data_IF_347474971718
#
_entry.id   IF_347474971718
#
_cell.length_a   1.000
_cell.length_b   1.000
_cell.length_c   1.000
_cell.angle_alpha   90.00
_cell.angle_beta   90.00
_cell.angle_gamma   90.00
#
_symmetry.space_group_name_H-M   'P 1'
#
loop_
_entity.id
_entity.type
_entity.pdbx_description
1 polymer ?
#
# COMPACT_ATOMS: atom_id res chain seq x y z
N UNK A 1 -7.48 5.41 -22.62
CA UNK A 1 -6.07 4.24 -22.08
C UNK A 1 -5.95 3.76 -20.97
N UNK A 2 -6.52 2.57 -20.43
CA UNK A 2 -5.99 2.05 -19.11
C UNK A 2 -4.63 1.46 -18.99
N UNK A 3 -4.08 1.83 -17.79
CA UNK A 3 -2.50 1.38 -17.25
C UNK A 3 -3.07 0.76 -15.86
N UNK A 4 -1.87 -0.66 -16.06
CA UNK A 4 -0.96 -0.93 -14.16
C UNK A 4 -0.23 -0.02 -14.54
N UNK A 5 0.16 0.49 -12.60
CA UNK A 5 1.60 0.57 -12.60
C UNK A 5 2.07 0.17 -11.34
N UNK A 6 3.16 -0.23 -11.54
CA UNK A 6 3.96 -0.72 -10.03
C UNK A 6 4.38 0.21 -9.03
N UNK A 7 4.75 0.12 -7.73
CA UNK A 7 5.03 0.82 -7.03
C UNK A 7 4.23 2.16 -6.69
N UNK A 8 2.95 2.15 -6.88
CA UNK A 8 2.24 3.29 -6.65
C UNK A 8 1.20 2.74 -5.68
N UNK A 9 1.93 2.61 -4.30
CA UNK A 9 0.96 2.36 -3.35
C UNK A 9 0.91 3.32 -1.88
N UNK A 10 0.84 4.73 -2.43
CA UNK A 10 0.43 6.11 -1.62
C UNK A 10 -0.07 6.84 -1.99
N UNK A 11 -0.98 7.88 -1.60
CA UNK A 11 -0.84 8.92 -1.95
C UNK A 11 -0.15 9.89 -2.93
N UNK A 12 0.92 10.14 -2.25
CA UNK A 12 2.31 11.14 -2.17
C UNK A 12 2.94 10.23 -3.98
N UNK A 13 2.54 9.04 -4.55
CA UNK A 13 2.90 8.18 -5.72
C UNK A 13 1.94 8.90 -6.59
N UNK A 14 0.46 9.21 -6.48
CA UNK A 14 -0.77 9.46 -7.32
C UNK A 14 -0.43 10.66 -7.80
N UNK A 15 0.13 11.91 -6.27
CA UNK A 15 0.23 13.17 -6.49
C UNK A 15 1.57 13.25 -7.29
N UNK A 16 2.53 13.06 -7.55
CA UNK A 16 3.87 12.75 -8.26
C UNK A 16 3.37 12.55 -9.50
N UNK A 17 2.95 11.56 -10.03
CA UNK A 17 2.39 10.96 -11.59
C UNK A 17 1.14 12.12 -11.90
N UNK A 18 0.32 12.43 -10.91
CA UNK A 18 -0.67 13.80 -11.65
C UNK A 18 0.42 14.88 -12.07
N UNK A 19 1.14 15.32 -11.20
CA UNK A 19 1.71 16.60 -11.70
C UNK A 19 2.55 16.20 -13.18
N UNK A 20 3.43 15.65 -13.07
CA UNK A 20 4.35 15.10 -14.14
C UNK A 20 3.59 14.77 -15.33
N UNK A 21 1.84 14.14 -15.32
CA UNK A 21 1.68 13.97 -16.89
C UNK A 21 1.20 15.14 -16.77
N UNK A 22 0.55 16.13 -15.83
CA UNK A 22 -0.26 17.36 -16.26
C UNK A 22 0.86 18.14 -16.77
N UNK A 23 2.35 18.11 -16.23
CA UNK A 23 3.25 19.23 -16.90
C UNK A 23 3.37 18.67 -18.19
N UNK A 24 3.42 17.21 -18.81
CA UNK A 24 3.96 16.84 -20.00
C UNK A 24 2.31 17.10 -20.88
N UNK A 25 1.22 17.59 -20.83
CA UNK A 25 0.20 17.97 -21.18
C UNK A 25 -0.68 16.30 -22.00
N UNK A 26 -0.26 15.77 -20.69
CA UNK A 26 -1.14 14.00 -20.98
C UNK A 26 -2.83 14.19 -19.95
N UNK A 27 -3.58 14.07 -20.21
CA UNK A 27 -4.48 14.25 -19.51
C UNK A 27 -4.89 12.69 -18.64
N UNK A 28 -5.01 12.85 -17.29
CA UNK A 28 -5.06 11.91 -16.34
C UNK A 28 -6.76 11.98 -15.77
N UNK A 29 -7.70 11.04 -16.45
CA UNK A 29 -9.38 11.53 -15.89
C UNK A 29 -9.38 10.67 -14.71
N UNK A 30 -8.37 9.60 -14.38
CA UNK A 30 -8.32 8.87 -12.51
C UNK A 30 -7.30 8.55 -12.54
N UNK A 31 -6.96 8.62 -11.18
CA UNK A 31 -5.93 7.62 -10.93
C UNK A 31 -6.03 7.30 -9.49
N UNK A 32 -5.79 5.97 -9.32
CA UNK A 32 -5.88 4.94 -8.02
C UNK A 32 -4.68 4.52 -7.45
N UNK A 33 -4.62 3.86 -6.58
CA UNK A 33 -3.55 3.16 -6.59
C UNK A 33 -3.59 2.20 -7.29
N UNK A 34 -1.92 1.39 -7.92
CA UNK A 34 -1.90 0.41 -8.83
C UNK A 34 -2.32 0.87 -10.02
N UNK A 35 -3.36 1.98 -10.73
CA UNK A 35 -3.78 2.34 -11.82
C UNK A 35 -4.29 3.67 -12.30
N UNK A 36 -3.92 3.66 -13.19
CA UNK A 36 -4.15 5.35 -14.25
C UNK A 36 -5.57 4.97 -15.32
N UNK A 37 -6.35 5.70 -15.53
CA UNK A 37 -6.94 6.42 -16.61
C UNK A 37 -6.65 7.39 -17.32
N UNK A 38 -6.38 7.00 -18.90
CA UNK A 38 -6.12 8.63 -19.37
C UNK A 38 -7.11 9.04 -20.09
N UNK A 39 -7.29 10.11 -20.70
CA UNK A 39 -8.22 10.36 -21.97
C UNK A 39 -8.18 9.66 -22.88
N UNK A 40 -9.65 9.79 -24.22
CA UNK A 40 -8.67 9.19 -25.13
C UNK A 40 -7.88 10.03 -26.08
N UNK A 41 -7.72 8.96 -26.77
CA UNK A 41 -6.42 10.25 -27.67
C UNK A 41 -5.03 10.16 -27.00
N UNK A 42 -5.00 9.26 -25.65
CA UNK A 42 -3.27 9.22 -25.21
C UNK A 42 -2.58 7.73 -25.49
N UNK A 43 -3.34 7.38 -26.62
CA UNK A 43 -2.59 5.48 -26.95
C UNK A 43 -1.38 6.01 -27.75
N UNK A 44 -0.82 7.12 -28.06
CA UNK A 44 0.49 7.37 -29.31
C UNK A 44 1.18 8.14 -28.14
N UNK A 45 0.98 8.55 -26.91
CA UNK A 45 1.65 8.77 -25.78
C UNK A 45 2.49 7.94 -24.92
N UNK A 46 2.73 6.15 -25.68
CA UNK A 46 2.62 5.41 -24.60
C UNK A 46 4.03 4.98 -24.14
N UNK A 47 4.56 5.33 -25.19
CA UNK A 47 6.49 5.40 -24.91
C UNK A 47 6.65 6.77 -24.16
N UNK A 48 6.00 7.83 -24.18
CA UNK A 48 6.11 8.92 -23.41
C UNK A 48 5.38 9.06 -21.80
N UNK A 49 4.32 8.17 -21.54
CA UNK A 49 3.89 7.73 -20.67
C UNK A 49 5.09 6.73 -19.71
N UNK A 50 5.17 5.96 -20.43
CA UNK A 50 6.71 4.51 -19.55
C UNK A 50 7.74 5.63 -19.40
N UNK A 51 8.46 6.24 -20.36
CA UNK A 51 9.68 7.45 -19.70
C UNK A 51 9.22 8.20 -18.35
N UNK A 52 7.81 9.13 -18.27
CA UNK A 52 7.50 9.74 -16.88
C UNK A 52 7.34 8.87 -16.47
N UNK A 53 6.76 7.70 -16.43
CA UNK A 53 6.82 6.40 -14.90
C UNK A 53 8.24 6.00 -14.42
N UNK A 54 9.23 5.41 -14.97
CA UNK A 54 10.18 5.30 -14.96
C UNK A 54 11.62 6.48 -14.19
N UNK A 55 11.24 7.55 -14.97
CA UNK A 55 11.99 8.66 -14.12
C UNK A 55 11.26 8.35 -13.02
N UNK A 56 10.34 8.69 -12.24
CA UNK A 56 9.87 8.51 -11.18
C UNK A 56 9.56 7.30 -10.17
N UNK A 57 10.54 6.50 -11.09
CA UNK A 57 10.86 5.11 -9.62
C UNK A 57 9.38 4.03 -10.57
N UNK A 58 8.82 4.53 -10.51
CA UNK A 58 7.32 3.72 -11.21
C UNK A 58 7.44 2.76 -12.33
N UNK A 59 7.11 1.61 -12.82
CA UNK A 59 7.35 0.74 -13.84
C UNK A 59 5.34 0.58 -14.52
N UNK A 60 5.13 0.85 -15.94
CA UNK A 60 4.19 -0.22 -16.49
C UNK A 60 4.07 -1.54 -16.51
N UNK A 61 3.16 -2.12 -16.00
CA UNK A 61 3.06 -3.84 -16.14
C UNK A 61 2.07 -4.08 -17.52
N UNK A 62 2.57 -4.77 -17.92
CA UNK A 62 1.64 -5.81 -19.01
C UNK A 62 1.43 -7.23 -18.63
N UNK A 63 2.24 -7.47 -17.97
CA UNK A 63 2.22 -9.02 -17.26
C UNK A 63 0.64 -9.06 -16.12
N UNK A 64 0.19 -10.35 -16.25
CA UNK A 64 -0.76 -10.72 -15.69
C UNK A 64 -0.89 -11.11 -13.89
N UNK A 65 0.76 -11.79 -13.58
CA UNK A 65 0.88 -11.90 -12.26
C UNK A 65 1.11 -10.58 -11.38
N UNK A 66 2.13 -9.78 -12.13
CA UNK A 66 2.59 -8.24 -11.55
C UNK A 66 1.12 -7.81 -10.97
N UNK A 67 -0.24 -7.07 -12.59
CA UNK A 67 -0.90 -6.90 -11.96
C UNK A 67 -2.04 -7.23 -10.84
N UNK A 68 -1.76 -8.82 -10.70
CA UNK A 68 -2.62 -9.15 -9.28
C UNK A 68 -1.75 -9.18 -8.31
N UNK A 69 -0.37 -9.00 -8.21
CA UNK A 69 0.56 -8.40 -7.24
C UNK A 69 0.23 -6.90 -7.28
N UNK A 70 0.22 -6.02 -7.81
CA UNK A 70 -0.24 -4.49 -7.52
C UNK A 70 -1.84 -4.39 -6.61
N UNK A 71 -2.77 -5.48 -7.55
CA UNK A 71 -4.29 -5.78 -6.89
C UNK A 71 -3.91 -5.82 -5.65
N UNK A 72 -3.53 -7.02 -5.28
CA UNK A 72 -3.42 -7.73 -3.54
C UNK A 72 -2.68 -6.48 -2.77
N UNK A 73 -1.41 -5.77 -2.89
CA UNK A 73 -1.20 -4.79 -2.30
C UNK A 73 -2.27 -3.48 -2.22
N UNK A 74 -2.60 -2.97 -3.79
CA UNK A 74 -3.85 -2.07 -3.25
C UNK A 74 -4.80 -2.40 -2.21
N UNK A 75 -5.18 -3.65 -2.44
CA UNK A 75 -6.43 -4.22 -1.59
C UNK A 75 -6.10 -4.45 -0.10
N UNK A 76 -4.61 -4.49 0.51
CA UNK A 76 -4.27 -4.64 1.75
C UNK A 76 -3.75 -3.54 1.83
N UNK A 77 -3.59 -2.30 1.25
CA UNK A 77 -3.33 -1.26 1.86
C UNK A 77 -4.98 -0.37 2.30
N UNK A 78 -6.05 -0.46 1.14
CA UNK A 78 -7.03 -0.30 1.76
C UNK A 78 -7.91 -0.60 2.64
N UNK A 79 -7.15 -2.11 3.08
CA UNK A 79 -7.90 -2.81 4.21
C UNK A 79 -7.43 -2.29 5.53
N UNK A 80 -6.06 -1.76 5.13
CA UNK A 80 -5.58 -0.81 6.73
C UNK A 80 -6.11 0.19 6.74
N UNK A 81 -6.66 1.40 6.18
CA UNK A 81 -6.79 2.74 6.00
C UNK A 81 -8.22 2.74 6.33
N UNK A 82 -9.16 1.99 5.66
CA UNK A 82 -10.72 1.91 5.89
C UNK A 82 -10.72 0.68 6.97
N UNK A 83 -10.05 -0.22 7.52
CA UNK A 83 -10.69 -1.39 8.45
C UNK A 83 -11.17 -2.37 7.81
N UNK A 84 -11.59 -3.37 7.93
CA UNK A 84 -11.85 -4.56 7.53
C UNK A 84 -12.47 -4.97 9.11
N UNK A 85 -13.86 -5.98 8.84
CA UNK A 85 -14.88 -6.35 9.90
C UNK A 85 -14.15 -8.43 9.78
N UNK A 86 -13.98 -7.81 8.57
CA UNK A 86 -14.11 -9.95 8.39
C UNK A 86 -12.38 -10.09 8.76
N UNK A 87 -11.90 -11.57 8.51
CA UNK A 87 -10.97 -12.22 8.42
C UNK A 87 -10.06 -11.43 6.79
N UNK A 88 -9.16 -11.47 7.02
CA UNK A 88 -8.44 -10.88 5.90
C UNK A 88 -8.00 -11.89 4.86
N UNK A 89 -8.45 -13.10 5.08
CA UNK A 89 -7.89 -14.06 3.68
C UNK A 89 -9.78 -14.42 3.11
N UNK A 90 -10.49 -14.35 3.50
CA UNK A 90 -11.61 -13.62 3.22
C UNK A 90 -11.58 -12.71 2.48
N UNK A 91 -11.87 -11.57 3.11
CA UNK A 91 -11.87 -9.91 2.24
C UNK A 91 -11.30 -10.23 1.01
N UNK A 92 -9.82 -10.77 0.99
CA UNK A 92 -8.81 -10.35 -0.16
C UNK A 92 -9.57 -11.51 -1.26
N UNK A 93 -10.04 -12.73 -0.89
CA UNK A 93 -10.53 -13.65 -1.59
C UNK A 93 -11.97 -12.98 -2.43
N UNK A 94 -12.37 -12.34 -2.02
CA UNK A 94 -13.65 -11.60 -2.17
C UNK A 94 -13.76 -10.45 -3.32
N UNK A 95 -12.27 -10.00 -3.01
CA UNK A 95 -12.05 -8.86 -3.76
C UNK A 95 -11.48 -9.02 -4.47
N UNK A 96 -10.67 -10.15 -4.78
CA UNK A 96 -9.84 -10.67 -5.90
C UNK A 96 -10.43 -11.54 -6.88
N UNK A 97 -11.84 -11.99 -6.28
CA UNK A 97 -12.56 -12.90 -6.80
C UNK A 97 -11.70 -14.47 -6.80
N UNK A 98 -10.76 -14.71 -6.42
CA UNK A 98 -9.65 -15.70 -6.15
C UNK A 98 -9.60 -16.82 -5.07
N UNK A 99 -8.94 -17.32 -4.87
CA UNK A 99 -8.84 -18.11 -3.62
C UNK A 99 -7.70 -18.10 -2.88
N UNK A 100 -7.50 -17.42 -1.66
CA UNK A 100 -6.66 -17.20 -0.39
C UNK A 100 -4.92 -17.43 -0.91
N UNK A 101 -5.74 -19.46 -1.01
CA UNK A 101 -4.16 -20.10 -1.34
C UNK A 101 -3.41 -20.01 -2.23
N UNK A 102 -4.03 -19.65 -3.56
CA UNK A 102 -3.45 -18.59 -4.80
C UNK A 102 -2.95 -18.09 -4.27
N UNK A 103 -3.20 -16.81 -4.01
CA UNK A 103 -2.92 -15.47 -3.69
C UNK A 103 -1.69 -15.41 -2.82
N UNK A 104 -1.85 -16.14 -1.61
CA UNK A 104 -0.73 -16.44 -0.33
C UNK A 104 0.57 -17.02 -1.42
N UNK A 105 0.53 -17.63 -1.98
CA UNK A 105 1.67 -18.81 -2.74
C UNK A 105 1.67 -17.23 -3.66
N UNK A 106 0.98 -17.09 -4.66
CA UNK A 106 2.05 -15.86 -6.00
C UNK A 106 2.49 -14.85 -5.15
N UNK A 107 2.20 -14.50 -3.84
CA UNK A 107 3.08 -13.17 -3.17
C UNK A 107 4.42 -13.98 -2.28
N UNK A 108 3.76 -14.46 -1.98
CA UNK A 108 5.20 -15.17 -0.87
C UNK A 108 6.23 -15.21 -1.85
N UNK A 109 5.95 -15.68 -3.00
CA UNK A 109 7.13 -16.26 -4.12
C UNK A 109 7.41 -15.09 -4.77
N UNK A 110 6.83 -14.06 -4.84
CA UNK A 110 7.20 -12.60 -5.35
C UNK A 110 8.06 -11.98 -4.19
N UNK A 111 7.70 -11.80 -3.29
CA UNK A 111 7.90 -10.79 -2.20
C UNK A 111 8.69 -11.49 -0.87
N UNK A 112 8.70 -12.63 -1.15
CA UNK A 112 9.68 -13.61 0.22
C UNK A 112 9.06 -13.60 1.43
N UNK A 113 7.53 -12.96 1.47
CA UNK A 113 7.25 -13.44 2.70
C UNK A 113 5.38 -13.41 2.96
N UNK A 114 4.93 -13.35 3.18
CA UNK A 114 3.67 -13.89 3.28
C UNK A 114 2.33 -12.79 3.14
N UNK A 115 1.73 -13.37 2.54
CA UNK A 115 0.86 -11.73 3.10
C UNK A 115 0.20 -11.08 4.21
N UNK A 116 0.28 -12.33 4.96
CA UNK A 116 -0.29 -12.09 6.60
C UNK A 116 1.16 -11.31 7.00
N UNK A 117 2.18 -11.84 6.91
CA UNK A 117 3.35 -10.97 7.13
C UNK A 117 2.87 -9.49 6.86
N UNK A 118 3.24 -9.06 5.38
CA UNK A 118 3.15 -8.01 5.17
C UNK A 118 1.88 -7.15 5.31
N UNK A 119 0.62 -8.06 5.75
CA UNK A 119 -0.35 -6.89 6.09
C UNK A 119 -0.18 -6.51 7.60
N UNK A 120 0.64 -7.39 8.32
CA UNK A 120 0.97 -6.81 9.64
C UNK A 120 2.33 -5.38 9.80
N UNK A 121 3.28 -5.73 8.82
CA UNK A 121 4.26 -4.83 8.19
C UNK A 121 3.39 -3.00 7.81
N UNK A 122 2.73 -3.52 7.01
CA UNK A 122 1.62 -1.94 6.91
C UNK A 122 0.81 -1.19 7.99
N UNK A 123 0.11 -2.37 8.80
CA UNK A 123 -0.71 -1.56 10.22
C UNK A 123 0.24 -0.90 10.88
N UNK A 124 1.77 -1.35 10.97
CA UNK A 124 3.00 -1.17 11.81
C UNK A 124 3.51 0.06 11.14
N UNK A 125 3.55 0.67 10.00
CA UNK A 125 3.41 2.11 9.37
C UNK A 125 2.42 2.66 9.84
N UNK A 126 1.10 2.06 9.95
CA UNK A 126 0.07 3.03 10.51
C UNK A 126 -0.09 3.23 11.48
N UNK A 127 0.57 2.23 12.53
CA UNK A 127 0.83 2.49 14.05
C UNK A 127 1.75 3.99 14.30
N UNK A 128 2.13 3.60 13.59
CA UNK A 128 3.59 4.71 13.58
C UNK A 128 3.13 5.84 12.74
N UNK A 129 2.45 6.11 11.83
CA UNK A 129 1.80 7.31 11.61
C UNK A 129 0.82 8.07 12.19
N UNK A 130 0.10 6.99 13.36
CA UNK A 130 -1.01 7.30 14.23
C UNK A 130 -0.54 8.15 15.62
N UNK A 131 0.60 7.51 15.99
CA UNK A 131 1.60 8.04 16.90
C UNK A 131 1.99 9.40 16.30
N UNK A 132 2.52 9.48 15.50
CA UNK A 132 3.11 10.51 14.83
C UNK A 132 1.97 11.83 15.13
N UNK A 133 0.93 11.39 14.63
CA UNK A 133 -0.24 12.82 14.68
C UNK A 133 -0.55 12.68 15.98
N UNK A 134 -0.32 12.04 17.03
CA UNK A 134 -0.66 12.37 18.73
C UNK A 134 -1.89 12.66 19.02
N UNK A 135 -3.45 12.38 17.70
CA UNK A 135 -4.27 12.69 17.91
C UNK A 135 -5.26 11.36 18.70
N UNK A 136 -4.67 10.60 19.07
CA UNK A 136 -5.36 9.17 19.53
C UNK A 136 -4.54 8.38 20.68
N UNK A 137 -5.45 7.65 21.36
CA UNK A 137 -4.67 6.97 22.83
C UNK A 137 -4.26 5.78 21.62
N UNK A 138 -3.39 5.02 22.91
CA UNK A 138 -3.06 3.50 22.06
C UNK A 138 -4.33 2.29 21.87
N UNK A 139 -5.16 2.54 22.47
CA UNK A 139 -6.21 1.98 22.91
C UNK A 139 -7.15 2.60 21.47
N UNK A 140 -7.15 3.37 20.93
CA UNK A 140 -7.99 3.80 19.90
C UNK A 140 -7.25 3.39 18.63
N UNK A 141 -5.96 3.45 18.34
CA UNK A 141 -5.35 3.00 17.26
C UNK A 141 -5.23 1.02 17.32
N UNK A 142 -5.10 0.74 18.46
CA UNK A 142 -5.77 -0.90 18.62
C UNK A 142 -6.78 -1.11 17.98
N UNK A 143 -7.91 -0.30 18.46
CA UNK A 143 -9.28 -0.77 17.85
C UNK A 143 -9.28 -0.51 16.56
N UNK A 144 -9.12 0.65 16.04
CA UNK A 144 -9.18 1.19 14.73
C UNK A 144 -8.36 0.19 13.74
N UNK A 145 -7.48 -0.65 13.57
CA UNK A 145 -6.51 -1.43 13.50
C UNK A 145 -6.85 -2.75 13.75
N UNK A 146 -8.09 -3.19 14.29
CA UNK A 146 -9.05 -4.44 14.76
C UNK A 146 -7.63 -5.46 15.47
N UNK A 147 -7.36 -4.97 16.35
CA UNK A 147 -7.00 -5.61 17.68
C UNK A 147 -7.57 -5.83 18.78
N UNK A 148 -7.24 -7.24 19.42
CA UNK A 148 -8.50 -7.36 20.08
C UNK A 148 -8.16 -6.58 21.29
N UNK A 149 -6.47 -6.08 21.84
CA UNK A 149 -6.43 -4.96 22.86
C UNK A 149 -5.14 -4.65 22.59
N UNK A 150 -4.76 -3.26 23.54
CA UNK A 150 -4.01 -2.66 23.05
C UNK A 150 -2.59 -3.19 23.13
N UNK A 151 -2.79 -4.38 24.32
CA UNK A 151 -1.65 -4.86 24.84
C UNK A 151 -1.20 -6.19 23.55
N UNK A 152 -2.47 -6.23 22.79
CA UNK A 152 -1.73 -6.98 21.66
C UNK A 152 -0.93 -6.34 20.66
N UNK A 153 -2.01 -5.09 20.11
CA UNK A 153 -0.60 -4.29 19.74
C UNK A 153 0.46 -4.02 19.87
N UNK A 154 0.85 -3.23 21.38
CA UNK A 154 1.86 -3.30 21.69
C UNK A 154 3.12 -4.40 21.58
N UNK A 155 2.43 -5.36 21.62
CA UNK A 155 3.69 -6.85 21.89
C UNK A 155 4.09 -6.84 20.07
N UNK A 156 3.44 -6.65 19.31
CA UNK A 156 3.09 -6.75 18.00
C UNK A 156 4.13 -5.54 17.08
N UNK A 157 4.29 -4.74 17.81
CA UNK A 157 4.46 -2.86 17.45
C UNK A 157 6.39 -3.32 18.57
N UNK A 158 6.79 -3.92 19.33
CA UNK A 158 7.76 -3.87 20.02
C UNK A 158 8.58 -5.07 19.71
N UNK A 159 8.15 -5.83 19.00
CA UNK A 159 8.62 -7.44 18.23
C UNK A 159 8.75 -7.07 16.73
N UNK A 160 8.48 -6.33 16.09
CA UNK A 160 8.72 -5.74 14.84
C UNK A 160 9.70 -4.47 14.83
N UNK A 161 9.88 -3.34 15.74
CA UNK A 161 10.22 -2.14 15.72
C UNK A 161 11.52 -1.86 16.61
N UNK A 162 11.61 -2.93 17.41
CA UNK A 162 12.56 -2.90 18.35
C UNK A 162 12.19 -2.33 19.92
N UNK A 163 11.01 -1.45 19.55
CA UNK A 163 10.69 -0.44 21.14
C UNK A 163 9.14 -0.39 20.74
N UNK A 164 8.89 0.02 22.57
CA UNK A 164 7.78 0.06 22.68
C UNK A 164 6.88 1.24 21.87
N UNK A 165 5.49 1.12 21.72
CA UNK A 165 4.78 2.67 21.02
C UNK A 165 5.16 3.68 22.11
N UNK A 166 5.41 3.88 23.20
CA UNK A 166 5.88 5.00 24.66
C UNK A 166 7.42 5.43 23.85
N UNK A 167 7.61 4.65 24.01
CA UNK A 167 9.35 5.07 23.49
C UNK A 167 9.42 5.34 22.14
N UNK A 168 8.68 5.01 21.20
CA UNK A 168 8.70 5.35 19.89
C UNK A 168 7.84 7.15 19.97
N UNK A 169 6.92 7.00 20.49
CA UNK A 169 5.93 8.12 20.81
C UNK A 169 7.21 9.10 21.06
N UNK A 170 7.97 9.14 22.09
CA UNK A 170 8.86 10.20 22.88
C UNK A 170 9.99 10.19 21.84
N UNK A 171 10.49 9.92 20.97
CA UNK A 171 11.85 9.77 20.06
C UNK A 171 11.40 11.10 18.86
N UNK A 172 12.47 12.08 18.38
CA UNK A 172 11.73 12.84 17.55
C UNK A 172 12.63 12.12 16.09
N UNK A 173 13.45 11.27 15.87
CA UNK A 173 13.69 10.98 14.98
C UNK A 173 13.13 9.42 14.55
N UNK A 174 12.00 9.52 13.68
CA UNK A 174 10.72 8.92 13.44
C UNK A 174 11.30 7.60 12.43
N UNK A 175 11.52 6.44 12.44
CA UNK A 175 11.94 5.49 11.75
C UNK A 175 10.88 4.83 10.72
N UNK A 176 10.27 5.82 10.25
CA UNK A 176 8.90 5.22 9.52
C UNK A 176 9.08 4.93 7.59
N UNK A 177 8.74 4.11 7.44
CA UNK A 177 9.15 3.77 6.03
C UNK A 177 8.07 4.11 4.99
N UNK A 178 8.22 4.28 4.09
CA UNK A 178 7.12 4.52 2.81
C UNK A 178 6.51 3.02 2.60
N UNK A 179 5.05 3.39 2.10
CA UNK A 179 4.72 1.57 2.03
C UNK A 179 5.16 1.56 0.62
N UNK A 180 6.25 1.46 -0.10
CA UNK A 180 6.66 1.12 -1.39
C UNK A 180 7.58 0.71 -0.89
N UNK A 181 8.69 0.65 0.17
CA UNK A 181 9.97 0.27 0.93
C UNK A 181 9.74 -0.86 1.99
N UNK A 182 8.15 -0.97 1.85
CA UNK A 182 7.92 -2.18 2.66
C UNK A 182 7.65 -3.68 1.97
N UNK A 183 9.39 -4.60 1.99
CA UNK A 183 10.18 -5.20 0.68
C UNK A 183 10.80 -4.60 -0.30
#
# INVERSE_FOLDING_TARGET
MRIKVKNMVCDRCKSVLKNEFQKAGIVVEQIDLGEILFADGTEDKKERIREILNQNGFELIDDLNETIMVDIKKHLIGAVENGITQNLSTYLSEKMNKEYSVLSKMFSAKEGLTIEKYFILLKMEKVKEEIQMDNKTFSEIAYDLNYKSSSHLAKQFKAITGMSMTEYRNIQDWDRRSLDQIV
#
